data_IF_202589335381
#
_entry.id   IF_202589335381
#
_cell.length_a   1.000
_cell.length_b   1.000
_cell.length_c   1.000
_cell.angle_alpha   90.00
_cell.angle_beta   90.00
_cell.angle_gamma   90.00
#
_symmetry.space_group_name_H-M   'P 1'
#
loop_
_entity.id
_entity.type
_entity.pdbx_description
1 polymer ?
#
# COMPACT_ATOMS: atom_id res chain seq x y z
N UNK A 1 7.49 16.30 -15.55
CA UNK A 1 7.26 16.72 -14.74
C UNK A 1 8.11 16.03 -13.30
N UNK A 2 8.26 16.90 -12.26
CA UNK A 2 8.81 16.32 -11.04
C UNK A 2 8.18 16.91 -9.84
N UNK A 3 7.71 16.48 -8.82
CA UNK A 3 7.43 16.63 -7.44
C UNK A 3 8.59 17.45 -6.57
N UNK A 4 8.27 18.55 -6.30
CA UNK A 4 8.99 18.66 -5.45
C UNK A 4 9.40 17.96 -3.66
N UNK A 5 8.28 17.69 -3.49
CA UNK A 5 8.06 16.25 -2.02
C UNK A 5 6.88 15.64 -2.34
N UNK A 6 6.66 14.64 -1.27
CA UNK A 6 5.39 13.61 -1.11
C UNK A 6 3.73 14.37 -1.17
N UNK A 7 4.16 15.92 -0.31
CA UNK A 7 2.83 16.48 0.12
C UNK A 7 2.20 17.03 -1.10
N UNK A 8 3.64 17.80 -1.87
CA UNK A 8 2.80 17.96 -3.19
C UNK A 8 2.42 17.27 -3.96
N UNK A 9 3.20 16.16 -4.20
CA UNK A 9 2.45 14.49 -5.04
C UNK A 9 1.31 14.56 -4.31
N UNK A 10 0.87 14.34 -3.10
CA UNK A 10 -0.66 14.23 -2.48
C UNK A 10 -1.78 14.85 -3.51
N UNK A 11 -1.43 16.29 -2.72
CA UNK A 11 -2.27 17.50 -3.07
C UNK A 11 -2.25 16.98 -4.59
N UNK A 12 -1.39 16.92 -6.23
CA UNK A 12 -2.03 16.80 -7.03
C UNK A 12 -2.64 15.55 -7.46
N UNK A 13 -1.88 13.99 -6.55
CA UNK A 13 -3.13 13.04 -6.51
C UNK A 13 -4.18 13.34 -6.38
N UNK A 14 -4.68 14.21 -5.34
CA UNK A 14 -5.94 14.43 -4.72
C UNK A 14 -6.79 15.39 -5.65
N UNK A 15 -6.37 15.93 -7.05
CA UNK A 15 -6.94 16.44 -7.47
C UNK A 15 -7.88 15.68 -8.92
N UNK A 16 -6.89 14.34 -8.77
CA UNK A 16 -7.47 13.26 -9.79
C UNK A 16 -8.82 12.19 -9.58
N UNK A 17 -8.27 12.25 -8.09
CA UNK A 17 -9.60 11.77 -6.89
C UNK A 17 -10.95 12.25 -6.30
N UNK A 18 -10.87 14.21 -7.06
CA UNK A 18 -12.20 14.53 -6.64
C UNK A 18 -13.79 14.52 -6.35
N UNK A 19 -14.04 13.04 -7.34
CA UNK A 19 -15.15 12.54 -7.15
C UNK A 19 -15.59 11.87 -6.27
N UNK A 20 -14.39 11.28 -5.44
CA UNK A 20 -14.50 10.59 -4.05
C UNK A 20 -15.00 11.50 -3.25
N UNK A 21 -14.56 12.67 -2.90
CA UNK A 21 -14.67 14.12 -2.02
C UNK A 21 -16.19 13.56 -1.39
N UNK A 22 -15.85 14.02 -0.28
CA UNK A 22 -16.65 13.66 1.23
C UNK A 22 -18.24 12.48 0.83
N UNK A 23 -17.36 11.49 0.41
CA UNK A 23 -17.97 10.13 0.38
C UNK A 23 -17.99 9.58 1.73
N UNK A 24 -18.80 9.13 2.33
CA UNK A 24 -19.57 8.30 3.95
C UNK A 24 -19.04 7.30 4.11
N UNK A 25 -18.73 6.52 2.79
CA UNK A 25 -18.10 5.02 3.04
C UNK A 25 -16.94 5.04 2.74
N UNK A 26 -16.07 6.43 2.26
CA UNK A 26 -14.46 6.76 1.32
C UNK A 26 -13.40 5.76 2.55
N UNK A 27 -12.47 5.45 2.70
CA UNK A 27 -11.37 5.25 3.69
C UNK A 27 -10.17 4.90 2.24
N UNK A 28 -9.58 5.90 3.45
CA UNK A 28 -7.98 6.41 2.37
C UNK A 28 -6.60 5.59 3.26
N UNK A 29 -6.58 4.45 2.88
CA UNK A 29 -5.39 3.89 3.49
C UNK A 29 -3.62 3.80 2.55
N UNK A 30 -2.72 4.23 3.80
CA UNK A 30 -1.61 4.60 3.13
C UNK A 30 -0.70 3.10 3.45
N UNK A 31 0.21 2.74 2.21
CA UNK A 31 1.28 1.93 2.64
C UNK A 31 2.64 2.41 2.98
N UNK A 32 2.66 1.91 4.80
CA UNK A 32 4.02 2.73 4.93
C UNK A 32 5.27 2.43 4.71
N UNK A 33 6.49 2.71 4.59
CA UNK A 33 6.71 4.39 5.28
C UNK A 33 6.31 5.52 4.14
N UNK A 34 6.47 5.67 2.26
CA UNK A 34 6.63 6.39 2.12
C UNK A 34 5.24 6.77 1.60
N UNK A 35 4.19 5.72 1.31
CA UNK A 35 3.27 6.05 1.20
C UNK A 35 1.73 7.26 2.18
N UNK A 36 2.77 7.13 3.59
CA UNK A 36 1.54 7.69 4.47
C UNK A 36 1.56 8.95 4.24
N UNK A 37 2.28 9.47 3.69
CA UNK A 37 2.44 11.40 3.59
C UNK A 37 1.57 11.60 2.47
N UNK A 38 1.77 10.78 1.52
CA UNK A 38 0.78 11.24 -0.25
C UNK A 38 -0.38 11.06 0.17
N UNK A 39 -0.88 9.84 1.20
CA UNK A 39 -1.75 9.21 1.67
C UNK A 39 -2.99 10.26 2.64
N UNK A 40 -2.44 11.22 3.30
CA UNK A 40 -2.52 12.23 4.33
C UNK A 40 -2.74 13.14 3.54
N UNK A 41 -2.43 13.49 2.37
CA UNK A 41 -2.49 15.38 2.01
C UNK A 41 -3.89 14.57 0.87
N UNK A 42 -3.97 13.44 0.67
CA UNK A 42 -5.36 12.92 -0.43
C UNK A 42 -6.45 13.08 0.61
N UNK A 43 -6.26 12.57 1.80
CA UNK A 43 -7.41 12.09 2.86
C UNK A 43 -7.48 13.64 3.35
N UNK A 44 -6.59 14.67 3.74
CA UNK A 44 -7.11 15.52 4.44
C UNK A 44 -8.53 16.64 2.79
N UNK A 45 -7.49 16.29 1.73
CA UNK A 45 -8.08 16.81 0.61
C UNK A 45 -9.29 16.55 0.13
N UNK A 46 -9.65 14.98 0.21
CA UNK A 46 -10.96 14.50 0.09
C UNK A 46 -12.04 14.74 1.16
N UNK A 47 -11.20 14.88 2.47
CA UNK A 47 -12.47 14.92 3.81
C UNK A 47 -12.51 13.57 4.14
N UNK A 48 -11.87 12.88 4.07
CA UNK A 48 -11.90 10.86 3.94
C UNK A 48 -10.91 10.53 5.62
N UNK A 49 -11.55 9.64 6.53
CA UNK A 49 -10.89 9.13 7.25
C UNK A 49 -9.32 8.27 6.51
N UNK A 50 -7.98 8.45 7.37
CA UNK A 50 -6.78 7.61 7.02
C UNK A 50 -6.79 6.67 7.81
N UNK A 51 -6.37 5.63 7.43
CA UNK A 51 -5.28 4.95 8.21
C UNK A 51 -4.05 4.02 7.54
N UNK A 52 -3.05 3.21 8.56
CA UNK A 52 -2.50 2.54 7.70
C UNK A 52 -3.06 1.26 6.84
N UNK A 53 -2.40 0.89 5.95
CA UNK A 53 -2.05 -0.78 5.65
C UNK A 53 -0.84 -1.45 5.57
N UNK A 54 -0.70 -2.34 6.46
CA UNK A 54 0.54 -2.90 6.19
C UNK A 54 0.67 -4.45 5.85
N UNK A 55 1.88 -4.30 4.41
CA UNK A 55 1.99 -5.77 4.32
C UNK A 55 3.05 -6.14 4.49
N UNK A 56 3.30 -7.35 4.45
CA UNK A 56 4.97 -8.43 4.43
C UNK A 56 4.80 -9.39 3.36
N UNK A 57 5.50 -9.17 2.37
CA UNK A 57 6.33 -10.02 1.61
C UNK A 57 6.73 -11.78 2.00
N UNK A 58 5.85 -12.93 2.18
CA UNK A 58 6.80 -14.19 2.49
C UNK A 58 7.71 -14.51 1.07
N UNK A 59 9.13 -14.34 1.73
CA UNK A 59 10.04 -14.47 1.19
C UNK A 59 10.33 -15.91 0.80
N UNK A 60 11.41 -15.95 -0.51
CA UNK A 60 11.76 -17.55 -0.25
C UNK A 60 12.98 -17.42 0.49
N UNK A 61 13.05 -18.77 1.66
CA UNK A 61 14.61 -18.72 2.01
C UNK A 61 15.51 -18.64 0.82
N UNK A 62 16.45 -17.90 0.85
CA UNK A 62 17.57 -17.89 0.11
C UNK A 62 17.50 -17.07 -1.31
N UNK A 63 16.26 -16.93 -1.69
CA UNK A 63 15.64 -16.21 -2.42
C UNK A 63 14.18 -14.92 -2.45
N UNK A 64 14.58 -14.33 -0.92
CA UNK A 64 14.25 -13.52 -0.55
C UNK A 64 13.55 -12.41 -1.82
N UNK A 65 13.42 -12.36 -3.20
CA UNK A 65 12.74 -11.33 -3.70
C UNK A 65 11.71 -12.19 -4.58
N UNK A 66 11.18 -13.48 -4.54
CA UNK A 66 10.74 -14.20 -5.12
C UNK A 66 9.71 -14.75 -3.84
N UNK A 67 8.67 -14.09 -3.80
CA UNK A 67 7.25 -13.74 -2.66
C UNK A 67 6.60 -15.56 -2.93
N UNK A 68 6.63 -16.37 -1.78
CA UNK A 68 5.74 -17.47 -1.95
C UNK A 68 4.24 -17.05 -1.19
N UNK A 69 4.17 -15.69 -0.85
CA UNK A 69 2.81 -15.24 -0.31
C UNK A 69 3.03 -13.85 0.33
N UNK A 70 1.78 -13.62 0.95
CA UNK A 70 2.04 -12.15 1.51
C UNK A 70 1.10 -12.20 3.02
N UNK A 71 1.33 -11.42 3.95
CA UNK A 71 0.89 -11.38 4.71
C UNK A 71 0.19 -9.97 5.02
N UNK A 72 -0.88 -9.22 5.78
CA UNK A 72 -1.16 -8.14 5.92
C UNK A 72 -1.90 -7.63 6.95
N UNK A 73 -2.34 -6.56 7.36
CA UNK A 73 -3.25 -5.61 8.05
C UNK A 73 -4.30 -6.53 8.74
N UNK A 74 -4.96 -6.99 9.45
CA UNK A 74 -6.47 -7.52 9.67
C UNK A 74 -6.37 -9.29 9.41
N UNK A 75 -5.19 -9.83 9.76
CA UNK A 75 -4.56 -11.12 9.85
C UNK A 75 -5.15 -11.65 8.49
N UNK A 76 -4.60 -11.44 7.26
CA UNK A 76 -5.19 -11.87 6.17
C UNK A 76 -3.50 -12.60 6.02
N UNK A 77 -3.81 -13.60 5.03
CA UNK A 77 -2.22 -14.64 4.77
C UNK A 77 -2.68 -15.27 3.34
N UNK A 78 -1.92 -14.67 2.40
CA UNK A 78 -1.94 -15.24 1.12
C UNK A 78 -0.89 -16.32 0.80
N UNK A 79 -1.07 -17.21 0.40
CA UNK A 79 0.35 -18.44 -0.42
C UNK A 79 0.27 -18.38 -1.53
N UNK A 80 0.68 -18.47 -1.88
CA UNK A 80 1.30 -18.90 -3.50
C UNK A 80 1.64 -20.32 -3.84
N UNK A 81 0.34 -21.47 -3.34
CA UNK A 81 0.80 -22.67 -3.75
C UNK A 81 1.62 -23.62 -5.10
N UNK A 82 1.72 -22.82 -5.72
CA UNK A 82 2.07 -23.14 -7.51
C UNK A 82 3.20 -23.36 -6.63
N UNK A 83 4.37 -21.68 -6.21
CA UNK A 83 5.50 -21.58 -6.18
C UNK A 83 6.23 -22.57 -4.77
N UNK A 84 5.30 -22.55 -3.93
CA UNK A 84 5.91 -23.77 -2.93
C UNK A 84 6.05 -24.62 -3.23
N UNK A 85 4.91 -25.60 -3.92
CA UNK A 85 4.83 -26.79 -4.76
C UNK A 85 6.24 -26.99 -5.61
N UNK A 86 5.80 -25.69 -6.62
CA UNK A 86 7.33 -26.05 -7.62
C UNK A 86 8.69 -26.16 -7.09
N UNK A 87 9.44 -25.27 -5.60
CA UNK A 87 10.52 -25.26 -5.23
C UNK A 87 10.60 -26.23 -4.01
N UNK A 88 9.24 -27.00 -3.72
CA UNK A 88 9.33 -27.94 -2.72
C UNK A 88 9.63 -27.31 -1.19
N UNK A 89 9.01 -26.10 -0.83
CA UNK A 89 9.22 -25.52 0.40
C UNK A 89 8.02 -26.48 1.21
N UNK A 90 9.17 -26.89 2.28
CA UNK A 90 8.29 -27.72 3.44
C UNK A 90 7.43 -26.68 3.89
N UNK A 91 6.32 -27.37 4.67
CA UNK A 91 5.54 -26.45 5.15
C UNK A 91 6.13 -26.04 6.79
N UNK A 92 6.59 -26.20 7.17
CA UNK A 92 8.01 -26.18 8.73
C UNK A 92 8.43 -24.84 8.07
N UNK A 93 8.29 -24.92 6.75
CA UNK A 93 9.67 -23.76 6.53
C UNK A 93 8.98 -22.28 6.01
N UNK A 94 7.79 -22.63 5.47
CA UNK A 94 6.08 -21.48 5.39
C UNK A 94 5.93 -21.11 6.25
N UNK A 95 5.51 -21.79 7.76
CA UNK A 95 5.50 -21.33 8.88
C UNK A 95 6.33 -20.52 9.81
N UNK A 96 7.92 -20.98 9.32
CA UNK A 96 8.49 -20.13 10.01
C UNK A 96 8.69 -18.68 9.38
N UNK A 97 8.75 -18.38 8.12
CA UNK A 97 8.99 -17.33 7.72
C UNK A 97 7.40 -16.65 7.84
N UNK A 98 6.29 -17.66 8.16
CA UNK A 98 5.30 -16.61 8.16
C UNK A 98 5.55 -16.08 9.69
N UNK A 99 5.67 -16.92 10.62
CA UNK A 99 5.71 -16.35 12.52
C UNK A 99 6.83 -15.14 12.59
N UNK A 100 7.72 -15.30 11.66
CA UNK A 100 8.85 -14.00 11.53
C UNK A 100 7.96 -13.07 11.12
N UNK A 101 7.20 -13.18 9.60
CA UNK A 101 6.84 -11.52 9.10
C UNK A 101 5.58 -11.78 9.88
N UNK A 102 5.04 -11.79 10.38
CA UNK A 102 3.87 -11.78 11.61
C UNK A 102 4.36 -10.64 13.15
N UNK A 103 5.39 -11.43 13.40
CA UNK A 103 6.19 -10.55 14.42
C UNK A 103 6.45 -8.96 13.88
N UNK A 104 6.81 -9.17 12.77
CA UNK A 104 7.19 -7.46 12.62
C UNK A 104 6.32 -6.57 11.98
N UNK A 105 4.92 -7.30 11.49
CA UNK A 105 3.93 -6.61 11.08
C UNK A 105 2.66 -6.30 12.58
N UNK A 106 3.19 -7.07 13.43
CA UNK A 106 2.45 -6.37 14.72
C UNK A 106 3.36 -5.58 15.53
N UNK A 107 4.39 -5.54 15.20
CA UNK A 107 4.96 -4.33 15.58
C UNK A 107 4.89 -3.46 15.25
N UNK A 108 4.78 -3.12 13.94
CA UNK A 108 4.34 -1.83 12.58
C UNK A 108 2.67 -1.61 13.05
N UNK A 109 1.95 -2.50 13.09
CA UNK A 109 0.76 -1.90 13.61
C UNK A 109 0.50 -1.23 14.62
N UNK A 110 1.20 -2.09 16.12
CA UNK A 110 1.29 -1.36 17.02
C UNK A 110 1.97 0.09 17.33
N UNK A 111 2.97 0.14 16.79
CA UNK A 111 3.90 1.39 16.23
C UNK A 111 2.92 2.31 15.71
N UNK A 112 2.17 2.34 14.44
CA UNK A 112 1.70 3.42 13.84
C UNK A 112 0.24 3.26 14.19
N UNK A 113 -0.81 2.35 14.62
CA UNK A 113 -1.96 2.61 14.56
C UNK A 113 -2.17 2.56 16.57
N UNK A 114 -1.59 2.25 17.38
CA UNK A 114 -1.33 2.41 18.56
C UNK A 114 -2.66 1.27 19.05
N UNK A 115 -3.28 1.96 19.35
CA UNK A 115 -5.11 1.13 20.40
C UNK A 115 -6.12 1.57 18.82
N UNK A 116 -5.54 1.81 18.29
CA UNK A 116 -7.08 1.79 17.23
C UNK A 116 -7.42 0.19 17.40
N UNK A 117 -8.50 0.22 17.17
CA UNK A 117 -9.26 -1.07 16.69
C UNK A 117 -9.34 -1.59 15.39
N UNK A 118 -9.97 -2.77 14.98
CA UNK A 118 -9.94 -3.27 13.56
C UNK A 118 -10.13 -2.48 13.29
N UNK A 119 -9.28 -2.49 11.03
CA UNK A 119 -9.93 -1.72 10.01
C UNK A 119 -11.30 -2.08 9.43
N UNK A 120 -12.21 -1.50 9.31
CA UNK A 120 -13.69 -1.60 8.87
C UNK A 120 -13.15 -1.67 7.70
N UNK A 121 -13.13 -2.46 6.79
CA UNK A 121 -13.00 -2.13 5.38
C UNK A 121 -14.23 -2.97 4.07
N UNK A 122 -15.21 -4.14 4.73
CA UNK A 122 -15.94 -4.56 3.77
C UNK A 122 -17.23 -3.35 3.72
N UNK A 123 -17.42 -3.66 2.86
CA UNK A 123 -18.59 -2.79 2.22
C UNK A 123 -18.08 -1.22 1.96
N UNK A 124 -16.64 -0.77 2.39
CA UNK A 124 -16.45 0.54 1.87
C UNK A 124 -15.77 0.75 0.61
N UNK A 125 -15.73 2.03 0.19
CA UNK A 125 -14.74 2.51 -1.36
C UNK A 125 -13.58 2.83 -0.35
N UNK A 126 -12.49 1.63 -1.14
CA UNK A 126 -11.24 1.85 -0.53
C UNK A 126 -10.28 2.28 -1.07
N UNK A 127 -9.15 3.48 -0.75
CA UNK A 127 -8.28 3.94 -1.86
C UNK A 127 -7.03 3.57 -0.88
N UNK A 128 -5.71 3.01 -1.82
CA UNK A 128 -4.90 2.50 -1.53
C UNK A 128 -3.89 3.53 -2.18
N UNK A 129 -2.99 3.73 -0.89
CA UNK A 129 -2.05 4.92 -1.64
C UNK A 129 -0.70 4.48 -1.46
N UNK A 130 0.66 5.14 -2.07
CA UNK A 130 1.50 4.59 -1.84
C UNK A 130 2.56 5.78 -2.86
N UNK A 131 3.62 5.95 -2.39
CA UNK A 131 4.76 7.12 -2.92
C UNK A 131 4.96 7.32 -4.42
N UNK A 132 4.63 5.88 -4.86
CA UNK A 132 5.13 5.65 -6.43
C UNK A 132 5.37 3.94 -6.54
N UNK A 133 5.08 3.65 -7.41
CA UNK A 133 4.95 2.19 -7.96
C UNK A 133 6.94 2.21 -8.59
N UNK A 134 7.14 1.21 -8.28
CA UNK A 134 8.43 0.10 -9.66
C UNK A 134 7.61 -0.70 -10.06
N UNK A 135 7.69 -1.98 -9.61
CA UNK A 135 7.52 -3.07 -9.95
C UNK A 135 5.67 -3.63 -9.36
N UNK A 136 5.53 -3.04 -8.66
CA UNK A 136 3.85 -2.98 -7.94
C UNK A 136 3.99 -4.14 -7.28
N UNK A 137 4.68 -4.78 -6.52
CA UNK A 137 4.98 -6.21 -6.00
C UNK A 137 3.98 -6.13 -4.64
N UNK A 138 4.31 -4.72 -4.15
CA UNK A 138 4.03 -4.61 -2.43
C UNK A 138 2.34 -4.29 -2.83
N UNK A 139 2.38 -3.44 -3.87
CA UNK A 139 0.71 -3.26 -4.17
C UNK A 139 0.25 -4.40 -4.35
N UNK A 140 0.27 -4.83 -5.12
CA UNK A 140 -0.74 -6.12 -5.36
C UNK A 140 -1.25 -7.47 -4.45
N UNK A 141 0.19 -7.72 -3.70
CA UNK A 141 -0.03 -8.08 -2.84
C UNK A 141 -0.79 -7.27 -1.65
N UNK A 142 -1.07 -6.03 -1.16
CA UNK A 142 -1.91 -4.86 -0.81
C UNK A 142 -3.54 -5.25 -1.60
N UNK A 143 -3.45 -5.15 -2.62
CA UNK A 143 -4.81 -5.65 -3.03
C UNK A 143 -5.70 -6.68 -3.17
N UNK A 144 -4.65 -7.71 -3.70
CA UNK A 144 -5.32 -9.53 -3.02
C UNK A 144 -5.80 -9.79 -2.08
N UNK A 145 -4.68 -8.79 -0.37
CA UNK A 145 -4.92 -8.77 0.65
C UNK A 145 -6.66 -7.75 1.06
N UNK A 146 -6.75 -7.02 0.41
CA UNK A 146 -8.17 -6.11 0.45
C UNK A 146 -9.25 -6.70 0.05
N UNK A 147 -9.11 -7.32 -0.63
CA UNK A 147 -10.07 -7.88 -1.95
C UNK A 147 -10.29 -9.19 -0.78
N UNK A 148 -10.05 -9.73 0.18
CA UNK A 148 -10.60 -10.89 1.27
C UNK A 148 -11.43 -9.85 2.28
N UNK A 149 -10.60 -8.28 2.29
CA UNK A 149 -11.53 -7.91 3.11
C UNK A 149 -13.26 -7.49 2.83
N UNK A 150 -13.48 -7.86 1.38
CA UNK A 150 -14.55 -7.18 0.44
C UNK A 150 -14.58 -5.91 0.66
N UNK A 151 -14.12 -4.97 0.24
CA UNK A 151 -14.06 -3.57 -0.32
C UNK A 151 -15.66 -3.24 -1.47
N UNK A 152 -16.14 -2.32 -0.97
CA UNK A 152 -17.48 -2.32 -2.39
C UNK A 152 -16.49 -1.56 -3.55
N UNK A 153 -15.44 -1.02 -3.14
CA UNK A 153 -14.68 -0.36 -4.55
C UNK A 153 -13.07 -0.83 -3.79
N UNK A 154 -12.49 -0.84 -4.59
CA UNK A 154 -10.89 -0.94 -4.58
C UNK A 154 -10.21 0.21 -5.43
N UNK A 155 -9.88 1.51 -4.93
CA UNK A 155 -8.56 2.02 -6.22
C UNK A 155 -7.15 2.12 -5.39
N UNK A 156 -6.58 1.65 -6.54
CA UNK A 156 -5.26 2.20 -6.38
C UNK A 156 -4.88 3.64 -6.93
N UNK A 157 -3.99 4.48 -5.83
CA UNK A 157 -3.84 5.78 -6.19
C UNK A 157 -2.36 5.88 -5.88
N UNK A 158 -1.47 6.14 -6.93
CA UNK A 158 0.13 6.51 -6.82
C UNK A 158 0.30 7.64 -7.64
N UNK A 159 1.42 8.69 -7.35
CA UNK A 159 1.62 9.72 -7.92
C UNK A 159 2.34 9.51 -9.76
N UNK A 160 3.43 8.42 -9.31
CA UNK A 160 4.26 8.42 -10.62
C UNK A 160 4.05 6.40 -10.16
N UNK A 161 4.31 5.61 -11.48
CA UNK A 161 4.77 4.65 -12.06
C UNK A 161 5.35 4.61 -13.14
N UNK A 162 5.44 3.32 -13.48
CA UNK A 162 5.36 2.49 -15.53
C UNK A 162 4.28 2.60 -15.57
N UNK A 163 4.34 3.11 -17.01
CA UNK A 163 2.65 2.93 -17.67
C UNK A 163 2.32 1.37 -17.56
N UNK A 164 3.35 0.60 -17.91
CA UNK A 164 2.61 -0.74 -17.72
C UNK A 164 2.75 -1.06 -16.35
N UNK A 165 3.38 -0.84 -15.34
CA UNK A 165 3.08 -1.50 -14.09
C UNK A 165 1.42 -0.68 -13.73
N UNK A 166 0.89 0.63 -14.09
CA UNK A 166 -0.54 0.73 -13.83
C UNK A 166 -1.35 -0.06 -14.49
N UNK A 167 -1.03 -0.11 -15.64
CA UNK A 167 -1.95 -1.24 -16.59
C UNK A 167 -2.34 -2.43 -15.60
N UNK A 168 -1.18 -3.27 -15.35
CA UNK A 168 -1.32 -4.77 -15.18
C UNK A 168 -1.59 -4.45 -13.54
N UNK A 169 -2.60 -3.39 -12.87
CA UNK A 169 -2.69 -3.47 -11.44
C UNK A 169 -4.53 -3.08 -12.12
N UNK A 170 -4.79 -2.68 -13.20
CA UNK A 170 -5.92 -2.20 -13.77
C UNK A 170 -6.97 -3.36 -13.89
N UNK A 171 -6.42 -4.57 -14.06
CA UNK A 171 -7.16 -6.15 -14.07
C UNK A 171 -6.86 -6.33 -12.20
N UNK A 172 -6.61 -5.90 -11.51
CA UNK A 172 -6.75 -6.24 -9.93
C UNK A 172 -7.87 -5.57 -9.43
N UNK A 173 -7.41 -4.10 -9.43
CA UNK A 173 -8.30 -3.09 -8.89
C UNK A 173 -9.29 -2.78 -9.45
N UNK A 174 -10.32 -2.02 -9.00
CA UNK A 174 -11.60 -1.27 -10.46
C UNK A 174 -11.55 -0.22 -10.57
N UNK A 175 -10.31 0.59 -10.09
CA UNK A 175 -9.80 1.57 -10.58
C UNK A 175 -8.14 1.85 -10.19
N UNK A 176 -7.68 2.23 -11.27
CA UNK A 176 -5.79 2.98 -10.74
C UNK A 176 -5.65 4.54 -11.10
N UNK A 177 -5.45 5.14 -10.73
CA UNK A 177 -5.01 6.50 -10.86
C UNK A 177 -3.31 6.86 -10.66
N UNK A 178 -3.09 6.59 -11.39
CA UNK A 178 -1.74 7.39 -11.67
C UNK A 178 -1.56 8.17 -12.77
N UNK A 179 -1.28 9.52 -12.27
CA UNK A 179 -1.40 11.10 -13.36
C UNK A 179 0.20 10.93 -13.48
N UNK A 180 0.91 10.69 -13.15
CA UNK A 180 2.59 10.86 -13.97
C UNK A 180 3.23 9.19 -14.42
N UNK A 181 3.25 9.07 -15.55
CA UNK A 181 4.01 7.93 -16.33
C UNK A 181 5.35 8.43 -17.02
N UNK A 182 6.17 8.58 -16.61
CA UNK A 182 7.41 9.10 -16.94
C UNK A 182 8.01 7.77 -17.76
N UNK A 183 8.69 8.10 -19.38
CA UNK A 183 9.57 7.04 -19.77
C UNK A 183 10.88 8.26 -20.76
N UNK A 184 11.93 7.32 -20.43
CA UNK A 184 12.19 6.34 -18.94
C UNK A 184 11.72 6.38 -18.28
N UNK A 185 11.34 5.56 -16.84
CA UNK A 185 11.32 5.15 -15.75
C UNK A 185 12.31 4.57 -14.93
N UNK A 186 13.13 5.08 -14.30
CA UNK A 186 13.97 4.69 -13.67
C UNK A 186 14.14 3.88 -11.99
N UNK A 187 13.00 4.95 -11.30
CA UNK A 187 12.75 4.78 -9.34
C UNK A 187 11.79 5.96 -9.19
N UNK A 188 10.92 5.52 -8.21
CA UNK A 188 10.27 6.36 -7.74
C UNK A 188 10.64 7.79 -7.75
N UNK A 189 11.82 7.78 -6.13
CA UNK A 189 12.21 8.52 -6.52
C UNK A 189 12.82 9.21 -7.32
N UNK A 190 13.57 9.19 -8.61
CA UNK A 190 13.25 10.02 -9.62
C UNK A 190 12.47 11.05 -10.56
N UNK A 191 10.89 11.15 -9.53
CA UNK A 191 10.07 11.60 -9.81
C UNK A 191 10.12 12.50 -8.59
N UNK A 192 10.47 13.03 -7.98
CA UNK A 192 10.77 13.43 -6.58
C UNK A 192 12.21 14.54 -6.84
N UNK A 193 12.03 15.64 -6.11
CA UNK A 193 13.07 16.61 -5.92
C UNK A 193 13.95 16.61 -4.56
N UNK A 194 12.75 16.16 -3.48
CA UNK A 194 13.02 15.84 -2.23
C UNK A 194 12.46 14.31 -1.73
N UNK A 195 12.80 13.39 -2.08
CA UNK A 195 12.71 11.87 -1.95
C UNK A 195 13.33 11.43 -0.58
N UNK A 196 13.69 12.20 0.37
CA UNK A 196 14.18 11.50 1.93
C UNK A 196 13.26 10.50 2.20
N UNK A 197 13.96 9.37 3.26
CA UNK A 197 13.28 8.47 4.06
C UNK A 197 12.32 8.95 5.08
N UNK A 198 11.13 8.40 4.80
CA UNK A 198 10.07 8.76 5.53
C UNK A 198 10.27 8.31 7.31
N UNK A 199 10.59 8.85 7.77
CA UNK A 199 10.70 7.95 9.43
C UNK A 199 9.40 7.73 10.20
N UNK A 200 9.08 6.18 11.14
CA UNK A 200 8.07 6.41 11.65
C UNK A 200 7.82 7.41 12.54
N UNK A 201 8.31 7.98 13.31
CA UNK A 201 7.95 9.18 14.02
C UNK A 201 6.86 10.05 12.65
N UNK A 202 7.23 10.31 11.57
CA UNK A 202 6.66 11.16 10.72
C UNK A 202 5.69 10.34 10.32
N UNK A 203 5.21 9.05 10.23
CA UNK A 203 4.20 8.17 10.40
C UNK A 203 3.49 8.86 11.17
N UNK A 204 3.81 7.97 12.38
CA UNK A 204 2.57 8.22 13.87
C UNK A 204 2.09 9.42 13.81
N UNK A 205 2.59 10.50 14.19
CA UNK A 205 2.45 11.63 13.18
C UNK A 205 1.27 11.99 12.43
N UNK A 206 1.26 11.45 11.22
CA UNK A 206 0.30 11.99 10.20
C UNK A 206 -1.05 10.91 10.79
N UNK A 207 -0.49 9.89 11.05
CA UNK A 207 -1.95 9.14 11.59
C UNK A 207 -2.46 9.88 12.25
N UNK A 208 -1.66 10.20 13.48
CA UNK A 208 -2.21 11.12 14.73
C UNK A 208 -3.32 11.99 14.10
N UNK A 209 -2.62 12.82 13.45
CA UNK A 209 -2.90 14.32 12.85
C UNK A 209 -4.37 13.59 12.26
N UNK A 210 -4.71 12.54 11.64
CA UNK A 210 -5.69 12.61 10.63
C UNK A 210 -6.96 11.94 11.05
N UNK A 211 -6.76 11.68 12.94
CA UNK A 211 -7.80 11.01 13.49
C UNK A 211 -8.99 11.93 14.00
#
# INVERSE_FOLDING_TARGET
MYFRDRTEAGHLLALNLQAYKNQPDLLILGLPRGGVPVAYEVARDLNAPLDVFIVRKLGVPGQEELAMGAIATAGVRILHDGIIRELGIPPHVVDTVVAQEQRELERRERLYRGERGSLAIEGKTVIIVDDGLATGSTMKAAIAALRQQRPSKLIVAVPTAPADTCKELQEAADEVVCPFTPDPFYAVGGSYSDFRQTTDEEVRELIRRAA
#
